data_IF_414196126047
#
_entry.id   IF_414196126047
#
_cell.length_a   1.000
_cell.length_b   1.000
_cell.length_c   1.000
_cell.angle_alpha   90.00
_cell.angle_beta   90.00
_cell.angle_gamma   90.00
#
_symmetry.space_group_name_H-M   'P 1'
#
loop_
_entity.id
_entity.type
_entity.pdbx_description
1 polymer ?
#
# COMPACT_ATOMS: atom_id res chain seq x y z
N UNK A 1 20.37 -30.48 21.21
CA UNK A 1 20.79 -29.16 20.72
C UNK A 1 20.73 -28.82 19.76
N UNK A 2 19.93 -28.29 19.17
CA UNK A 2 19.69 -27.62 17.54
C UNK A 2 20.86 -26.67 17.31
N UNK A 3 21.89 -27.15 16.57
CA UNK A 3 22.73 -26.57 15.70
C UNK A 3 22.38 -25.01 15.80
N UNK A 4 22.76 -24.19 16.29
CA UNK A 4 21.82 -22.81 15.71
C UNK A 4 23.78 -21.89 15.59
N UNK A 5 24.24 -22.69 14.73
CA UNK A 5 24.53 -22.24 13.16
C UNK A 5 23.72 -21.07 12.97
N UNK A 6 23.49 -19.61 13.12
CA UNK A 6 22.02 -18.82 13.90
C UNK A 6 21.77 -18.66 11.91
N UNK A 7 20.88 -18.62 11.70
CA UNK A 7 19.90 -17.86 10.60
C UNK A 7 20.80 -16.70 9.96
N UNK A 8 21.05 -16.22 10.84
CA UNK A 8 22.03 -14.88 10.61
C UNK A 8 23.32 -15.13 10.01
N UNK A 9 24.30 -16.37 10.62
CA UNK A 9 25.37 -16.53 9.57
C UNK A 9 25.31 -16.96 9.01
N UNK A 10 24.32 -18.04 8.18
CA UNK A 10 24.00 -18.01 7.01
C UNK A 10 23.69 -17.30 5.73
N UNK A 11 22.90 -16.39 6.35
CA UNK A 11 22.49 -15.09 5.92
C UNK A 11 23.70 -14.63 5.14
N UNK A 12 24.87 -14.24 6.11
CA UNK A 12 25.90 -13.63 6.22
C UNK A 12 27.07 -14.08 5.04
N UNK A 13 27.50 -15.43 5.69
CA UNK A 13 27.80 -16.68 4.37
C UNK A 13 27.13 -16.40 3.31
N UNK A 14 25.88 -15.93 2.79
CA UNK A 14 25.18 -16.14 1.43
C UNK A 14 25.50 -14.72 0.80
N UNK A 15 25.21 -13.60 1.78
CA UNK A 15 25.30 -12.46 1.09
C UNK A 15 27.04 -12.13 1.06
N UNK A 16 28.20 -12.58 1.84
CA UNK A 16 29.41 -12.41 1.18
C UNK A 16 29.68 -12.99 -0.07
N UNK A 17 28.97 -14.09 -0.10
CA UNK A 17 29.26 -15.01 -1.66
C UNK A 17 28.72 -14.04 -2.79
N UNK A 18 27.59 -13.98 -2.66
CA UNK A 18 26.70 -12.74 -3.92
C UNK A 18 27.40 -11.48 -4.11
N UNK A 19 28.17 -10.79 -3.04
CA UNK A 19 28.88 -9.72 -3.11
C UNK A 19 30.34 -10.27 -4.02
N UNK A 20 30.97 -11.17 -3.64
CA UNK A 20 32.10 -11.30 -4.47
C UNK A 20 31.90 -11.82 -5.43
N UNK A 21 30.52 -12.20 -6.15
CA UNK A 21 31.03 -12.67 -7.36
C UNK A 21 29.88 -11.69 -8.65
N UNK A 22 29.52 -10.93 -7.90
CA UNK A 22 28.95 -9.75 -8.43
C UNK A 22 27.50 -9.51 -8.20
N UNK A 23 26.38 -10.88 -7.78
CA UNK A 23 25.27 -10.82 -7.68
C UNK A 23 24.04 -9.85 -7.34
N UNK A 24 25.11 -9.14 -6.14
CA UNK A 24 23.97 -7.99 -6.08
C UNK A 24 24.59 -6.86 -6.60
N UNK A 25 25.43 -6.49 -7.22
CA UNK A 25 25.84 -5.62 -8.31
C UNK A 25 24.57 -6.04 -9.63
N UNK A 26 24.27 -7.21 -9.68
CA UNK A 26 23.39 -7.26 -10.77
C UNK A 26 21.81 -7.12 -10.74
N UNK A 27 21.37 -6.65 -9.52
CA UNK A 27 19.97 -6.29 -9.06
C UNK A 27 20.06 -5.14 -9.51
N UNK A 28 18.51 -5.01 -10.30
CA UNK A 28 17.26 -3.94 -10.74
C UNK A 28 17.76 -2.79 -10.16
N UNK A 29 17.57 -2.80 -8.77
CA UNK A 29 17.73 -1.65 -8.14
C UNK A 29 19.27 -1.20 -7.33
N UNK A 30 20.53 -1.91 -7.87
CA UNK A 30 21.52 -1.75 -7.40
C UNK A 30 22.27 -0.31 -7.85
N UNK A 31 22.39 0.85 -6.73
CA UNK A 31 22.91 1.83 -6.41
C UNK A 31 21.89 3.04 -6.95
N UNK A 32 21.03 2.24 -6.52
CA UNK A 32 19.52 3.29 -6.44
C UNK A 32 18.90 3.77 -5.48
N UNK A 33 18.04 4.62 -5.74
CA UNK A 33 17.12 4.76 -4.42
C UNK A 33 16.06 4.19 -3.98
N UNK A 34 15.88 3.68 -3.19
CA UNK A 34 14.73 2.92 -2.75
C UNK A 34 13.55 3.49 -3.55
N UNK A 35 12.97 2.81 -4.22
CA UNK A 35 11.53 2.66 -4.83
C UNK A 35 10.57 2.42 -4.18
N UNK A 36 10.10 3.53 -3.35
CA UNK A 36 8.52 3.19 -2.54
C UNK A 36 7.60 3.05 -2.89
N UNK A 37 7.08 3.97 -4.59
CA UNK A 37 6.28 3.27 -5.47
C UNK A 37 5.06 4.63 -4.85
N UNK A 38 4.42 4.22 -5.59
CA UNK A 38 3.31 5.85 -5.49
C UNK A 38 2.26 6.02 -4.28
N UNK A 39 1.76 6.83 -3.41
CA UNK A 39 1.42 6.66 -2.77
C UNK A 39 1.90 6.34 -1.06
N UNK A 40 3.15 6.09 -0.76
CA UNK A 40 3.94 5.97 0.28
C UNK A 40 4.25 6.86 0.74
N UNK A 41 4.63 8.49 0.29
CA UNK A 41 4.69 9.72 0.87
C UNK A 41 3.26 10.45 1.16
N UNK A 42 2.27 9.80 0.82
CA UNK A 42 1.00 10.76 0.53
C UNK A 42 0.30 9.62 2.01
N UNK A 43 0.81 8.51 2.35
CA UNK A 43 0.28 7.71 3.19
C UNK A 43 0.83 8.49 4.89
N UNK A 44 -0.31 8.57 5.46
CA UNK A 44 0.32 9.15 7.28
C UNK A 44 1.14 8.03 7.65
N UNK A 45 2.01 8.53 8.28
CA UNK A 45 3.45 7.85 8.78
C UNK A 45 2.86 6.59 9.49
N UNK A 46 2.14 6.73 10.34
CA UNK A 46 1.58 5.43 10.97
C UNK A 46 0.75 3.88 10.00
N UNK A 47 0.71 4.57 8.87
CA UNK A 47 -0.09 3.43 7.96
C UNK A 47 0.91 3.21 6.77
N UNK A 48 2.27 4.05 6.87
CA UNK A 48 2.91 3.60 5.25
C UNK A 48 3.93 1.99 5.13
N UNK A 49 3.37 1.36 6.39
CA UNK A 49 4.36 0.35 6.77
C UNK A 49 3.41 -1.17 6.54
N UNK A 50 2.35 -0.75 6.93
CA UNK A 50 1.37 -1.55 6.80
C UNK A 50 0.39 -1.66 5.56
N UNK A 51 0.33 -0.55 4.60
CA UNK A 51 0.18 -0.69 3.54
C UNK A 51 1.12 -0.67 2.07
N UNK A 52 1.82 -0.30 2.78
CA UNK A 52 3.32 -0.86 1.52
C UNK A 52 3.47 -2.34 2.14
N UNK A 53 3.10 -3.37 2.90
CA UNK A 53 3.13 -4.97 2.93
C UNK A 53 2.11 -5.10 2.04
N UNK A 54 0.75 -4.57 2.38
CA UNK A 54 -0.06 -4.84 1.32
C UNK A 54 -0.01 -5.44 -0.25
N UNK A 55 0.54 -3.82 0.06
CA UNK A 55 0.86 -3.27 -1.99
C UNK A 55 1.76 -4.68 -2.23
N UNK A 56 2.89 -4.66 -1.38
CA UNK A 56 4.31 -5.37 -1.97
C UNK A 56 3.77 -6.54 -1.96
N UNK A 57 2.55 -7.47 -1.28
CA UNK A 57 2.15 -8.80 -1.33
C UNK A 57 1.54 -8.98 -2.49
N UNK A 58 0.80 -8.01 -3.23
CA UNK A 58 -0.06 -7.68 -4.42
C UNK A 58 -1.32 -7.41 -4.14
N UNK A 59 -1.58 -7.00 -2.66
CA UNK A 59 -3.11 -7.11 -2.26
C UNK A 59 -3.01 -4.99 -2.39
N UNK A 60 -3.93 -4.90 -2.61
CA UNK A 60 -4.59 -3.41 -2.68
C UNK A 60 -5.58 -3.09 -1.19
N UNK A 61 -5.62 -2.30 -0.51
CA UNK A 61 -5.73 -1.67 1.05
C UNK A 61 -7.44 -1.82 0.95
N UNK A 62 -8.01 -2.04 1.43
CA UNK A 62 -9.73 -2.31 1.31
C UNK A 62 -10.15 -0.76 1.30
N UNK A 63 -9.27 -0.14 2.32
CA UNK A 63 -9.36 1.62 1.97
C UNK A 63 -9.18 2.61 1.16
N UNK A 64 -8.06 1.78 -0.03
CA UNK A 64 -7.69 2.10 -1.18
C UNK A 64 -8.83 1.93 -2.26
N UNK A 65 -9.50 1.32 -1.91
CA UNK A 65 -10.35 0.47 -2.74
C UNK A 65 -11.81 1.60 -2.71
N UNK A 66 -12.37 1.63 -1.57
CA UNK A 66 -13.57 2.70 -1.21
C UNK A 66 -13.05 3.98 -1.75
N UNK A 67 -11.81 4.80 -1.55
CA UNK A 67 -11.67 5.66 -2.33
C UNK A 67 -11.71 6.02 -3.65
N UNK A 68 -11.46 4.77 -4.28
CA UNK A 68 -11.31 4.26 -5.85
C UNK A 68 -12.97 4.39 -6.15
N UNK A 69 -13.87 3.67 -5.44
CA UNK A 69 -15.18 3.63 -5.51
C UNK A 69 -16.09 4.85 -5.50
N UNK A 70 -15.55 5.82 -4.54
CA UNK A 70 -15.81 7.12 -4.13
C UNK A 70 -15.87 8.07 -5.07
N UNK A 71 -14.52 8.08 -5.86
CA UNK A 71 -13.90 9.03 -6.96
C UNK A 71 -14.74 8.12 -8.31
N UNK A 72 -15.28 7.06 -8.61
CA UNK A 72 -16.27 7.06 -9.36
C UNK A 72 -17.63 7.24 -9.16
N UNK A 73 -17.87 7.38 -8.12
CA UNK A 73 -19.00 7.77 -8.03
C UNK A 73 -19.09 9.22 -8.16
N UNK A 74 -18.14 10.53 -7.56
CA UNK A 74 -17.95 11.52 -7.94
C UNK A 74 -17.94 11.60 -9.75
N UNK A 75 -17.36 11.06 -10.69
CA UNK A 75 -17.29 11.15 -11.81
C UNK A 75 -19.25 11.03 -12.61
N UNK A 76 -19.73 10.06 -11.85
CA UNK A 76 -20.93 9.79 -12.51
C UNK A 76 -21.84 10.76 -11.64
N UNK A 77 -21.70 11.48 -10.89
CA UNK A 77 -22.01 12.74 -10.10
C UNK A 77 -21.83 13.86 -10.97
N UNK A 78 -21.19 14.14 -11.82
CA UNK A 78 -21.36 15.57 -12.54
C UNK A 78 -21.65 15.19 -13.96
N UNK A 79 -22.59 13.89 -14.53
CA UNK A 79 -23.22 13.75 -15.92
C UNK A 79 -24.91 13.43 -15.25
N UNK A 80 -25.03 13.45 -13.68
CA UNK A 80 -26.35 13.10 -13.06
C UNK A 80 -27.23 14.43 -13.07
N UNK A 81 -28.65 14.11 -13.71
CA UNK A 81 -29.38 15.10 -13.06
C UNK A 81 -30.95 14.28 -12.34
N UNK A 82 -31.46 15.27 -11.96
CA UNK A 82 -32.52 15.47 -11.07
C UNK A 82 -32.89 14.25 -10.07
N UNK A 83 -33.43 12.86 -10.13
CA UNK A 83 -33.47 12.23 -9.12
C UNK A 83 -31.89 11.21 -8.76
N UNK A 84 -31.71 10.52 -10.31
CA UNK A 84 -30.19 9.99 -9.61
C UNK A 84 -29.16 10.73 -9.59
N UNK A 85 -29.67 11.91 -9.57
CA UNK A 85 -28.38 13.00 -9.19
C UNK A 85 -28.32 12.58 -7.37
N UNK A 86 -29.57 13.09 -6.68
CA UNK A 86 -29.77 12.76 -5.58
C UNK A 86 -29.38 11.48 -4.36
N UNK A 87 -29.74 10.95 -5.65
CA UNK A 87 -29.72 8.73 -5.16
C UNK A 87 -27.75 8.71 -4.86
N UNK A 88 -27.10 9.39 -5.88
CA UNK A 88 -25.40 9.41 -5.84
C UNK A 88 -25.00 10.41 -4.93
N UNK A 89 -25.51 11.38 -4.76
CA UNK A 89 -25.30 12.57 -3.41
C UNK A 89 -25.17 11.38 -2.37
N UNK A 90 -26.30 10.70 -1.80
CA UNK A 90 -26.58 10.09 -0.63
C UNK A 90 -25.38 9.07 -0.37
N UNK A 91 -25.78 8.14 -1.87
CA UNK A 91 -24.44 6.97 -1.83
C UNK A 91 -22.63 7.52 -1.46
N UNK A 92 -22.85 8.52 -2.29
CA UNK A 92 -21.37 9.30 -2.47
C UNK A 92 -21.11 9.72 -0.47
N UNK A 93 -22.34 10.14 0.43
CA UNK A 93 -22.14 10.43 1.39
C UNK A 93 -22.24 9.47 2.48
N UNK A 94 -22.76 8.83 2.37
CA UNK A 94 -22.43 7.29 3.30
C UNK A 94 -21.41 6.65 3.12
N UNK A 95 -20.91 6.72 1.64
CA UNK A 95 -19.42 5.81 1.34
C UNK A 95 -18.28 7.03 2.29
N UNK A 96 -18.36 8.55 1.76
CA UNK A 96 -17.39 9.10 2.61
C UNK A 96 -17.40 8.61 4.21
N UNK A 97 -18.80 8.65 4.66
CA UNK A 97 -18.39 8.35 6.47
C UNK A 97 -17.98 7.44 6.64
N UNK A 98 -18.58 5.75 6.11
CA UNK A 98 -17.64 4.68 6.07
C UNK A 98 -16.00 4.74 6.17
N UNK A 99 -15.68 5.75 4.92
CA UNK A 99 -13.95 5.73 5.16
C UNK A 99 -13.66 6.10 5.97
N UNK A 100 -14.02 7.58 6.53
CA UNK A 100 -13.44 8.45 7.50
C UNK A 100 -13.61 7.43 8.69
N UNK A 101 -14.65 7.36 9.43
CA UNK A 101 -14.64 6.12 10.32
C UNK A 101 -13.89 4.86 10.31
N UNK A 102 -13.23 4.44 8.95
CA UNK A 102 -12.25 3.37 8.74
C UNK A 102 -10.98 3.91 9.32
N UNK A 103 -10.73 4.47 8.54
CA UNK A 103 -9.17 5.51 8.83
C UNK A 103 -8.95 5.71 10.54
N UNK A 104 -10.40 6.38 10.99
CA UNK A 104 -10.11 6.40 12.65
C UNK A 104 -9.96 5.74 13.30
N UNK A 105 -10.77 4.05 12.99
CA UNK A 105 -10.20 2.80 13.70
C UNK A 105 -8.72 1.95 13.34
N UNK A 106 -8.32 2.74 12.42
CA UNK A 106 -6.64 2.38 12.15
C UNK A 106 -6.08 3.21 12.56
N UNK A 107 -6.35 4.50 13.32
CA UNK A 107 -5.32 5.21 13.88
C UNK A 107 -4.89 5.02 15.09
N UNK A 108 -6.62 4.17 15.91
CA UNK A 108 -6.31 4.43 17.07
C UNK A 108 -5.67 3.25 17.87
#
# INVERSE_FOLDING_TARGET
>A
MTDHRTLDQHIADSLKKDAANGELQSAKSWGKPLDFGDGFSETPEELRTAFKLLKDAGYVPPEVEMLRELEALRAQLQHASGVERQELIAKITDLQLRVQVRMENIRS
#
